data_IF_458879457140
#
_entry.id   IF_458879457140
#
_cell.length_a   1.000
_cell.length_b   1.000
_cell.length_c   1.000
_cell.angle_alpha   90.00
_cell.angle_beta   90.00
_cell.angle_gamma   90.00
#
_symmetry.space_group_name_H-M   'P 1'
#
loop_
_entity.id
_entity.type
_entity.pdbx_description
1 polymer ?
#
# COMPACT_ATOMS: atom_id res chain seq x y z
N UNK A 1 6.59 -57.03 0.86
CA UNK A 1 5.28 -55.79 0.22
C UNK A 1 4.98 -54.45 1.23
N UNK A 2 4.96 -55.04 2.98
CA UNK A 2 4.31 -54.22 3.80
C UNK A 2 5.56 -53.22 4.13
N UNK A 3 7.08 -53.17 4.26
CA UNK A 3 8.32 -51.83 4.04
C UNK A 3 7.95 -51.12 3.56
N UNK A 4 7.41 -51.22 1.93
CA UNK A 4 7.77 -50.03 1.02
C UNK A 4 6.43 -49.66 1.27
N UNK A 5 5.62 -50.01 1.59
CA UNK A 5 4.00 -49.34 1.83
C UNK A 5 4.65 -48.17 2.97
N UNK A 6 4.49 -48.96 4.13
CA UNK A 6 5.13 -48.29 5.04
C UNK A 6 6.29 -46.76 4.81
N UNK A 7 7.44 -46.59 3.77
CA UNK A 7 8.23 -46.00 3.45
C UNK A 7 7.60 -45.04 2.25
N UNK A 8 6.35 -45.65 1.69
CA UNK A 8 5.76 -44.87 0.54
C UNK A 8 4.30 -43.60 1.87
N UNK A 9 3.94 -44.52 2.53
CA UNK A 9 3.00 -43.51 3.40
C UNK A 9 3.73 -42.02 4.38
N UNK A 10 4.79 -42.60 4.60
CA UNK A 10 5.94 -41.88 5.63
C UNK A 10 6.23 -40.69 4.67
N UNK A 11 6.89 -40.67 3.49
CA UNK A 11 7.00 -39.84 2.37
C UNK A 11 5.99 -39.33 1.79
N UNK A 12 4.84 -39.69 2.01
CA UNK A 12 3.33 -38.84 1.86
C UNK A 12 2.88 -38.55 2.58
N UNK A 13 3.04 -38.28 4.24
CA UNK A 13 3.31 -37.78 5.19
C UNK A 13 3.90 -36.41 5.72
N UNK A 14 5.35 -37.07 4.83
CA UNK A 14 6.14 -35.42 5.56
C UNK A 14 5.88 -34.42 4.33
N UNK A 15 5.26 -35.08 3.40
CA UNK A 15 5.28 -34.09 2.08
C UNK A 15 3.75 -33.27 2.26
N UNK A 16 3.21 -33.67 3.01
CA UNK A 16 2.13 -33.38 3.85
C UNK A 16 2.10 -31.83 4.71
N UNK A 17 2.88 -32.74 5.52
CA UNK A 17 3.19 -31.58 6.83
C UNK A 17 4.57 -30.44 5.85
N UNK A 18 5.22 -30.60 5.39
CA UNK A 18 5.88 -29.52 4.76
C UNK A 18 4.67 -28.17 4.01
N UNK A 19 4.07 -29.22 3.13
CA UNK A 19 2.95 -28.12 2.40
C UNK A 19 1.83 -27.43 3.39
N UNK A 20 1.60 -28.21 4.49
CA UNK A 20 0.94 -27.53 5.49
C UNK A 20 1.73 -26.27 6.42
N UNK A 21 3.46 -26.86 6.49
CA UNK A 21 3.35 -25.66 7.04
C UNK A 21 4.16 -24.36 6.18
N UNK A 22 4.26 -24.85 4.77
CA UNK A 22 4.45 -23.78 3.85
C UNK A 22 3.74 -22.99 3.39
N UNK A 23 2.13 -23.83 3.42
CA UNK A 23 1.23 -22.65 3.48
C UNK A 23 0.62 -21.73 4.81
N UNK A 24 1.37 -22.37 5.95
CA UNK A 24 0.69 -21.60 6.67
C UNK A 24 1.82 -20.37 6.93
N UNK A 25 2.74 -20.60 6.82
CA UNK A 25 3.80 -19.13 6.56
C UNK A 25 3.25 -18.29 5.80
N UNK A 26 2.62 -18.73 4.53
CA UNK A 26 2.65 -17.65 3.30
C UNK A 26 1.37 -16.69 4.09
N UNK A 27 0.28 -17.78 4.81
CA UNK A 27 -0.97 -16.95 5.31
C UNK A 27 -0.48 -15.95 6.38
N UNK A 28 0.52 -16.49 7.07
CA UNK A 28 0.68 -15.48 8.23
C UNK A 28 1.44 -14.35 7.72
N UNK A 29 2.23 -14.26 6.66
CA UNK A 29 2.87 -13.09 6.10
C UNK A 29 1.46 -12.21 4.88
N UNK A 30 0.54 -12.79 5.19
CA UNK A 30 -1.10 -12.15 4.62
C UNK A 30 -1.34 -11.28 5.60
N UNK A 31 -1.64 -12.20 6.64
CA UNK A 31 -2.60 -11.50 7.35
C UNK A 31 -2.18 -10.71 8.51
N UNK A 32 -0.72 -11.38 8.68
CA UNK A 32 -0.12 -10.41 10.23
C UNK A 32 0.71 -9.03 9.75
N UNK A 33 1.75 -9.83 9.11
CA UNK A 33 2.82 -8.62 8.60
C UNK A 33 3.86 -9.47 7.89
N UNK A 34 4.02 -8.60 6.84
CA UNK A 34 5.42 -9.07 5.59
C UNK A 34 6.02 -7.92 5.67
N UNK A 35 5.36 -6.32 6.00
CA UNK A 35 6.80 -5.31 5.74
C UNK A 35 6.49 -5.06 7.23
N UNK A 36 7.90 -4.83 7.85
CA UNK A 36 8.61 -4.01 9.07
C UNK A 36 9.44 -3.24 9.22
N UNK A 37 9.37 -2.06 9.25
CA UNK A 37 9.89 -0.95 9.40
C UNK A 37 11.12 -0.93 9.87
N UNK A 38 12.21 -0.73 9.42
CA UNK A 38 13.64 -0.29 8.93
C UNK A 38 14.27 0.31 10.87
N UNK A 39 13.45 1.08 11.11
CA UNK A 39 13.50 2.42 11.50
C UNK A 39 12.03 2.49 13.04
N UNK A 40 12.12 1.58 13.11
CA UNK A 40 10.78 1.30 13.75
C UNK A 40 9.59 2.51 14.13
N UNK A 41 9.74 3.59 12.95
CA UNK A 41 9.04 4.61 12.76
C UNK A 41 7.60 4.09 11.37
N UNK A 42 6.69 5.61 11.55
CA UNK A 42 6.03 5.17 10.28
C UNK A 42 5.95 5.99 9.49
N UNK A 43 5.92 5.41 8.38
CA UNK A 43 6.28 6.26 7.05
C UNK A 43 5.11 6.40 6.30
N UNK A 44 5.39 7.88 5.98
CA UNK A 44 4.67 8.54 4.76
C UNK A 44 4.87 8.29 3.09
N UNK A 45 3.55 8.00 2.11
CA UNK A 45 4.50 8.10 0.65
C UNK A 45 3.17 9.11 -0.21
N UNK A 46 3.47 9.21 -1.05
CA UNK A 46 2.88 10.21 -2.06
C UNK A 46 2.53 9.09 -3.22
N UNK A 47 1.84 8.37 -3.79
CA UNK A 47 1.81 7.93 -4.62
C UNK A 47 1.28 8.74 -5.95
N UNK A 48 2.20 8.82 -6.95
CA UNK A 48 1.40 9.21 -7.95
C UNK A 48 0.65 8.73 -8.96
N UNK A 49 -0.14 9.13 -9.86
CA UNK A 49 -1.14 8.44 -11.07
C UNK A 49 -0.06 7.19 -12.07
N UNK A 50 -0.31 6.32 -12.12
CA UNK A 50 0.23 5.36 -12.98
C UNK A 50 1.47 4.44 -12.42
N UNK A 51 1.46 5.01 -10.98
CA UNK A 51 2.50 4.09 -10.25
C UNK A 51 2.21 2.54 -10.63
N UNK A 52 3.42 1.96 -11.20
CA UNK A 52 3.10 0.22 -11.32
C UNK A 52 3.58 -0.34 -9.71
N UNK A 53 3.75 -1.57 -9.88
CA UNK A 53 3.46 -2.52 -8.41
C UNK A 53 5.27 -2.57 -8.23
N UNK A 54 6.02 -2.50 -9.29
CA UNK A 54 6.96 -2.96 -9.27
C UNK A 54 7.69 -1.33 -8.44
N UNK A 55 7.27 -0.35 -9.20
CA UNK A 55 7.88 0.89 -8.39
C UNK A 55 7.25 1.28 -6.55
N UNK A 56 5.75 0.29 -6.69
CA UNK A 56 5.45 0.87 -5.77
C UNK A 56 6.58 -0.37 -4.27
N UNK A 57 6.34 -1.49 -4.80
CA UNK A 57 7.50 -2.53 -4.13
C UNK A 57 9.17 -1.91 -3.61
N UNK A 58 9.64 -1.25 -5.01
CA UNK A 58 10.59 -0.46 -4.68
C UNK A 58 11.23 0.86 -3.72
N UNK A 59 10.09 1.19 -3.71
CA UNK A 59 9.53 2.37 -2.74
C UNK A 59 9.76 1.85 -1.43
N UNK A 60 8.68 0.86 -1.21
CA UNK A 60 8.31 0.19 0.04
C UNK A 60 9.64 -0.08 0.57
N UNK A 61 10.54 -1.05 -0.15
CA UNK A 61 12.07 -1.33 -0.15
C UNK A 61 12.92 -0.60 1.08
N UNK A 62 12.84 0.56 0.46
CA UNK A 62 13.38 1.73 1.32
C UNK A 62 13.41 1.79 2.49
N UNK A 63 12.09 1.93 2.98
CA UNK A 63 11.95 2.11 4.08
C UNK A 63 11.33 1.15 5.35
N UNK A 64 10.92 -0.26 4.45
CA UNK A 64 10.08 -1.39 5.06
C UNK A 64 11.37 -2.88 4.54
N UNK A 65 11.76 -3.35 6.20
CA UNK A 65 12.21 -5.16 5.52
C UNK A 65 10.73 -5.69 5.20
N UNK A 66 11.24 -6.75 3.90
CA UNK A 66 10.48 -7.28 3.64
C UNK A 66 10.52 -8.52 3.95
N UNK A 67 9.41 -9.42 4.45
CA UNK A 67 9.87 -10.75 4.96
C UNK A 67 9.53 -11.70 3.96
N UNK A 68 8.76 -11.65 2.85
CA UNK A 68 8.29 -12.62 1.49
C UNK A 68 7.94 -11.94 0.42
N UNK A 69 8.58 -11.34 -0.41
CA UNK A 69 8.74 -10.63 -1.72
C UNK A 69 7.68 -11.75 -2.78
N UNK A 70 7.94 -13.10 -2.65
CA UNK A 70 7.04 -14.19 -3.65
C UNK A 70 5.25 -13.97 -2.69
N UNK A 71 5.16 -13.88 -1.53
CA UNK A 71 4.02 -13.88 -0.54
C UNK A 71 3.22 -12.83 -1.55
N UNK A 72 4.07 -11.04 -1.21
CA UNK A 72 3.92 -10.09 -2.22
C UNK A 72 3.06 -9.98 -3.39
N UNK A 73 4.04 -10.70 -4.63
CA UNK A 73 3.83 -10.89 -5.85
C UNK A 73 2.66 -12.23 -6.25
N UNK A 74 2.18 -13.26 -5.36
CA UNK A 74 1.40 -14.38 -5.08
C UNK A 74 -0.24 -12.79 -4.98
N UNK A 75 -0.05 -12.00 -3.81
CA UNK A 75 -1.26 -11.61 -3.23
C UNK A 75 -1.68 -10.41 -4.53
N UNK A 76 -0.62 -9.54 -5.20
CA UNK A 76 -0.83 -8.88 -5.92
C UNK A 76 -2.12 -9.28 -7.08
N UNK A 77 -1.22 -10.76 -7.78
CA UNK A 77 -1.79 -11.50 -9.10
C UNK A 77 -3.20 -11.93 -8.32
N UNK A 78 -3.66 -12.62 -6.99
CA UNK A 78 -4.78 -12.98 -6.62
C UNK A 78 -5.81 -11.73 -6.57
N UNK A 79 -5.74 -10.68 -5.85
CA UNK A 79 -6.53 -9.60 -5.81
C UNK A 79 -6.77 -8.79 -7.32
N UNK A 80 -5.80 -8.99 -8.47
CA UNK A 80 -5.70 -8.58 -9.56
C UNK A 80 -5.24 -7.07 -9.30
N UNK A 81 -4.22 -6.56 -8.30
CA UNK A 81 -4.06 -5.64 -8.68
C UNK A 81 -2.84 -5.24 -9.27
N UNK A 82 -3.08 -4.29 -10.25
CA UNK A 82 -2.21 -3.90 -11.05
C UNK A 82 -1.81 -2.46 -11.27
N UNK A 83 -2.38 -1.51 -10.45
CA UNK A 83 -2.16 -0.01 -10.56
C UNK A 83 -2.59 0.46 -8.57
N UNK A 84 -1.66 1.10 -8.09
CA UNK A 84 -2.08 2.50 -6.82
C UNK A 84 -3.04 3.07 -7.29
N UNK A 85 -4.04 3.72 -6.42
CA UNK A 85 -4.82 4.91 -6.62
C UNK A 85 -3.82 5.70 -6.08
N UNK A 86 -3.75 7.04 -6.81
CA UNK A 86 -2.85 8.32 -6.07
C UNK A 86 -3.08 8.48 -5.28
N UNK A 87 -2.56 9.36 -4.07
CA UNK A 87 -2.71 9.89 -3.36
C UNK A 87 -1.68 10.01 -1.89
N UNK A 88 -1.86 10.37 -1.15
CA UNK A 88 -1.29 10.48 0.42
C UNK A 88 -1.67 9.50 0.95
N UNK A 89 -0.90 8.02 1.59
CA UNK A 89 -0.80 6.95 2.28
C UNK A 89 0.16 7.11 3.56
N UNK A 90 -0.39 6.64 5.04
CA UNK A 90 0.72 6.31 6.00
C UNK A 90 0.65 5.15 6.48
N UNK A 91 1.49 4.71 6.36
CA UNK A 91 2.12 2.85 7.15
C UNK A 91 2.20 3.15 8.30
N UNK A 92 2.11 2.05 9.27
CA UNK A 92 2.60 1.93 10.45
C UNK A 92 4.00 0.96 10.32
N UNK A 93 4.53 0.58 11.60
CA UNK A 93 5.92 0.06 11.86
C UNK A 93 5.77 -1.52 11.43
N UNK A 94 4.42 -1.71 11.18
CA UNK A 94 4.67 -3.62 11.17
C UNK A 94 3.01 -3.32 10.34
N UNK A 95 2.71 -3.89 9.04
CA UNK A 95 1.71 -3.85 8.14
C UNK A 95 1.79 -5.29 7.13
N UNK A 96 0.28 -5.29 7.10
CA UNK A 96 0.44 -6.62 6.11
C UNK A 96 0.39 -6.67 4.45
N UNK A 97 1.11 -7.44 4.09
CA UNK A 97 0.10 -7.56 2.30
C UNK A 97 -1.33 -7.07 2.14
N UNK A 98 -1.80 -7.82 2.92
CA UNK A 98 -3.11 -7.29 2.39
C UNK A 98 -3.92 -6.11 2.64
N UNK A 99 -3.34 -5.46 4.12
CA UNK A 99 -3.59 -4.01 4.13
C UNK A 99 -3.30 -3.03 3.43
N UNK A 100 -1.94 -3.28 2.88
CA UNK A 100 -1.18 -2.12 1.74
C UNK A 100 -2.12 -2.19 0.26
N UNK A 101 -2.12 -3.31 0.03
CA UNK A 101 -3.16 -3.67 -1.30
C UNK A 101 -4.64 -3.05 -1.02
N UNK A 102 -4.75 -3.23 0.00
CA UNK A 102 -6.34 -3.32 0.11
C UNK A 102 -6.57 -1.18 0.01
N UNK A 103 -5.72 -0.60 1.03
CA UNK A 103 -5.33 0.75 0.96
C UNK A 103 -5.11 1.32 -0.53
N UNK A 104 -4.07 0.68 -1.32
CA UNK A 104 -3.60 1.50 -2.64
C UNK A 104 -4.78 1.18 -3.81
N UNK A 105 -5.40 -0.23 -3.38
CA UNK A 105 -6.65 -0.83 -4.67
C UNK A 105 -7.95 0.23 -4.53
N UNK A 106 -8.12 0.51 -2.91
CA UNK A 106 -9.63 1.19 -2.67
C UNK A 106 -9.26 2.67 -2.54
N UNK A 107 -8.19 3.24 -2.77
CA UNK A 107 -8.06 4.88 -2.35
C UNK A 107 -7.72 5.00 -0.90
N UNK A 108 -7.93 4.35 -0.02
CA UNK A 108 -7.91 4.39 1.70
C UNK A 108 -6.78 5.50 1.70
N UNK A 109 -7.18 6.76 1.64
CA UNK A 109 -6.00 7.82 1.33
C UNK A 109 -5.75 8.13 3.36
N UNK A 110 -4.63 8.24 3.97
CA UNK A 110 -4.61 9.14 5.24
C UNK A 110 -4.79 10.47 5.10
N UNK A 111 -6.13 10.85 6.29
CA UNK A 111 -6.51 12.67 5.98
C UNK A 111 -5.59 13.14 6.50
N UNK A 112 -5.44 14.36 5.74
CA UNK A 112 -4.17 15.74 5.97
C UNK A 112 -5.26 16.72 6.57
N UNK A 113 -4.51 17.04 7.84
CA UNK A 113 -5.02 17.96 8.67
C UNK A 113 -4.64 19.61 7.99
N UNK A 114 -5.64 20.37 7.45
CA UNK A 114 -5.45 21.66 6.57
C UNK A 114 -5.86 22.52 7.90
N UNK A 115 -4.81 23.50 8.48
CA UNK A 115 -5.21 24.31 8.86
C UNK A 115 -4.56 25.59 8.71
N UNK A 116 -5.64 26.61 8.30
CA UNK A 116 -5.53 27.68 7.52
C UNK A 116 -5.50 29.01 8.89
N UNK A 117 -3.79 29.06 9.12
CA UNK A 117 -2.92 30.06 10.02
C UNK A 117 -3.28 31.43 9.79
N UNK A 118 -3.56 31.75 8.45
CA UNK A 118 -3.10 33.26 7.60
C UNK A 118 -4.69 33.15 7.69
N UNK A 119 -5.06 35.04 7.07
CA UNK A 119 -6.24 34.92 6.53
C UNK A 119 -5.69 35.36 4.98
N UNK A 120 -6.91 34.27 4.71
CA UNK A 120 -6.67 33.83 3.23
C UNK A 120 -7.88 34.86 2.62
N UNK A 121 -7.70 35.87 1.45
CA UNK A 121 -7.92 37.07 0.84
C UNK A 121 -8.70 36.87 -0.33
N UNK A 122 -7.44 36.27 -0.72
CA UNK A 122 -7.60 35.34 -2.38
C UNK A 122 -7.41 34.08 -3.18
N UNK A 123 -8.39 33.86 -4.07
CA UNK A 123 -7.99 33.01 -4.38
C UNK A 123 -6.94 32.12 -4.79
N UNK A 124 -6.18 33.46 -5.36
CA UNK A 124 -4.70 32.52 -5.23
C UNK A 124 -4.08 32.21 -4.22
N UNK A 125 -3.95 33.37 -2.80
CA UNK A 125 -3.80 32.87 -1.71
C UNK A 125 -4.06 31.27 -1.28
N UNK A 126 -5.43 30.77 -1.66
CA UNK A 126 -6.22 29.98 -1.36
C UNK A 126 -5.50 28.66 -1.91
N UNK A 127 -4.92 28.62 -3.55
CA UNK A 127 -4.92 28.19 -4.35
C UNK A 127 -3.36 27.39 -3.96
N UNK A 128 -2.66 28.63 -3.57
CA UNK A 128 -0.82 28.34 -3.41
C UNK A 128 -0.76 27.67 -1.92
N UNK A 129 -1.83 27.82 -1.21
CA UNK A 129 -1.51 27.38 0.42
C UNK A 129 -1.82 25.32 0.09
N UNK A 130 -3.07 25.54 -0.56
CA UNK A 130 -3.86 24.11 -1.04
C UNK A 130 -2.38 23.37 -1.97
N UNK A 131 -2.18 24.05 -2.74
CA UNK A 131 -1.09 23.51 -3.73
C UNK A 131 0.71 22.83 -3.23
N UNK A 132 0.33 23.91 -1.57
CA UNK A 132 1.75 23.18 -0.70
C UNK A 132 1.44 22.18 0.25
N UNK A 133 0.53 21.96 0.48
CA UNK A 133 -0.32 21.23 1.27
C UNK A 133 -0.80 19.35 0.32
N UNK A 134 -1.17 19.30 -0.40
CA UNK A 134 -1.83 18.75 -1.75
C UNK A 134 -0.72 18.34 -2.69
N UNK A 135 -0.83 16.87 -3.22
CA UNK A 135 -0.49 16.48 -4.62
C UNK A 135 -0.77 17.60 -5.52
N UNK A 136 -1.65 18.53 -5.70
CA UNK A 136 -2.32 19.64 -6.68
C UNK A 136 -1.17 20.55 -7.22
N UNK A 137 -1.29 20.91 -8.32
CA UNK A 137 -0.91 21.95 -8.89
C UNK A 137 -1.89 23.11 -8.36
N UNK A 138 -1.15 24.17 -7.58
CA UNK A 138 -1.63 25.75 -7.44
C UNK A 138 -2.57 26.49 -8.79
N UNK A 139 -1.81 26.14 -9.56
CA UNK A 139 -2.26 26.67 -11.05
C UNK A 139 -3.67 25.89 -11.37
N UNK A 140 -3.74 24.85 -11.43
CA UNK A 140 -4.82 23.86 -10.89
C UNK A 140 -6.06 24.21 -10.39
N UNK A 141 -5.72 24.35 -9.04
CA UNK A 141 -6.76 24.41 -8.43
C UNK A 141 -7.25 26.01 -8.28
N UNK A 142 -6.05 26.94 -8.67
CA UNK A 142 -6.76 28.20 -9.15
C UNK A 142 -7.75 28.10 -10.32
N UNK A 143 -7.21 27.63 -11.31
CA UNK A 143 -8.45 26.90 -12.45
C UNK A 143 -9.72 26.53 -12.26
N UNK A 144 -9.76 25.75 -11.38
CA UNK A 144 -10.99 25.34 -10.71
C UNK A 144 -12.02 26.30 -9.88
N UNK A 145 -10.97 26.79 -9.01
CA UNK A 145 -11.51 28.12 -8.41
C UNK A 145 -11.98 29.07 -8.96
N UNK A 146 -11.45 29.55 -10.56
CA UNK A 146 -12.33 30.61 -11.02
C UNK A 146 -13.56 30.25 -12.18
N UNK A 147 -13.55 28.67 -12.02
CA UNK A 147 -14.51 28.06 -12.81
C UNK A 147 -16.08 28.06 -12.38
N UNK A 148 -17.07 29.07 -12.54
CA UNK A 148 -18.39 29.34 -11.95
C UNK A 148 -19.06 28.07 -11.75
N UNK A 149 -19.14 26.85 -12.53
CA UNK A 149 -19.44 25.63 -12.80
C UNK A 149 -19.29 24.90 -11.51
N UNK A 150 -17.82 24.58 -11.58
CA UNK A 150 -17.66 24.09 -10.35
C UNK A 150 -18.03 24.61 -8.94
N UNK A 151 -17.76 26.07 -8.60
CA UNK A 151 -18.23 26.64 -7.37
C UNK A 151 -19.81 26.89 -7.10
N UNK A 152 -20.60 26.09 -8.28
CA UNK A 152 -22.25 26.12 -8.06
C UNK A 152 -23.08 24.88 -7.76
N UNK A 153 -21.61 23.99 -6.97
CA UNK A 153 -22.25 22.57 -7.00
C UNK A 153 -21.96 22.52 -5.21
#
# INVERSE_FOLDING_TARGET
>A
MKRKNIIIISCAVAILLATIGFCSKQYYHYTVSNFTSLDSESHAYHIYPNTSIDSILTLLKTDYKIGSEFAWCIQCKYKKFTQAKPGHYHFATKISNREIIRRFQFGEQTPIRLSFTQSIRTREQLAGHLGQKLLLDSAEIKLRLDDPSYMAK
#
